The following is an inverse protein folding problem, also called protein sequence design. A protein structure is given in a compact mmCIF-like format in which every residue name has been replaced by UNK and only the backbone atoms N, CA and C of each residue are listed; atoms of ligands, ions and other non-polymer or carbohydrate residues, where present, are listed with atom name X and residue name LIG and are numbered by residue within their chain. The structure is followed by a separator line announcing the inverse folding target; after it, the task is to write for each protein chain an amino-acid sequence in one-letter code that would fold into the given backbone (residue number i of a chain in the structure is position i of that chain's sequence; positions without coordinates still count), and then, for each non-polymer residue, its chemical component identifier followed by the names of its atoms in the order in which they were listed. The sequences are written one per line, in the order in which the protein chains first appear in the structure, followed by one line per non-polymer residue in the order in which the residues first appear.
data_IF_423701642994
#
_entry.id   IF_423701642994
#
_cell.length_a   1.000
_cell.length_b   1.000
_cell.length_c   1.000
_cell.angle_alpha   90.00
_cell.angle_beta   90.00
_cell.angle_gamma   90.00
#
_symmetry.space_group_name_H-M   'P 1'
#
loop_
_entity.id
_entity.type
_entity.pdbx_description
1 polymer ?
#
# COMPACT_ATOMS: atom_id res chain seq x y z
N UNK A 1 66.92 56.95 -37.76
CA UNK A 1 65.81 57.64 -37.03
C UNK A 1 64.26 56.80 -36.47
N UNK A 2 64.42 56.77 -35.69
CA UNK A 2 62.56 55.75 -34.97
C UNK A 2 62.98 55.55 -33.80
N UNK A 3 62.52 55.89 -32.45
CA UNK A 3 61.96 56.14 -31.48
C UNK A 3 61.00 54.96 -30.63
N UNK A 4 61.76 54.39 -29.83
CA UNK A 4 60.96 53.04 -28.81
C UNK A 4 60.12 53.68 -27.88
N UNK A 5 59.15 53.15 -27.58
CA UNK A 5 58.06 53.54 -27.00
C UNK A 5 58.16 52.33 -25.87
N UNK A 6 58.14 52.61 -24.73
CA UNK A 6 58.25 51.27 -23.41
C UNK A 6 56.94 50.80 -23.70
N UNK A 7 56.62 50.20 -23.07
CA UNK A 7 54.96 49.75 -22.30
C UNK A 7 55.03 48.83 -20.93
N UNK A 8 54.95 49.80 -20.30
CA UNK A 8 54.56 49.17 -18.39
C UNK A 8 53.36 48.29 -18.49
N UNK A 9 54.01 47.54 -17.93
CA UNK A 9 53.57 46.31 -16.79
C UNK A 9 52.93 46.42 -15.71
N UNK A 10 51.57 46.38 -16.14
CA UNK A 10 50.22 46.37 -15.16
C UNK A 10 50.47 45.12 -15.13
N UNK A 11 50.32 45.53 -13.29
CA UNK A 11 50.23 44.39 -12.85
C UNK A 11 48.33 43.51 -12.33
N UNK A 12 48.01 42.68 -12.91
CA UNK A 12 46.92 42.18 -13.01
C UNK A 12 46.71 41.79 -11.62
N UNK A 13 45.80 42.24 -10.44
CA UNK A 13 45.37 41.54 -8.87
C UNK A 13 44.93 40.57 -9.58
N UNK A 14 45.05 39.09 -9.27
CA UNK A 14 44.07 37.94 -9.17
C UNK A 14 43.40 38.22 -7.93
N UNK A 15 42.32 38.53 -7.81
CA UNK A 15 41.11 38.40 -6.67
C UNK A 15 40.95 36.49 -6.56
N UNK A 16 41.22 36.06 -5.36
CA UNK A 16 40.80 35.00 -5.38
C UNK A 16 39.42 35.08 -4.81
N UNK A 17 38.72 34.50 -5.40
CA UNK A 17 37.13 34.02 -5.21
C UNK A 17 37.18 33.17 -4.60
N UNK A 18 37.11 33.41 -3.08
CA UNK A 18 36.97 32.27 -1.81
C UNK A 18 35.49 31.90 -1.77
N UNK A 19 35.39 31.56 -2.62
CA UNK A 19 33.84 30.62 -2.24
C UNK A 19 34.52 29.62 -1.06
N UNK A 20 33.72 30.05 0.02
CA UNK A 20 33.33 29.42 1.27
C UNK A 20 32.95 28.27 0.94
N UNK A 21 33.04 27.33 0.66
CA UNK A 21 32.20 25.64 0.83
C UNK A 21 31.88 25.41 2.03
N UNK A 22 30.87 25.56 2.09
CA UNK A 22 29.86 25.54 3.36
C UNK A 22 30.00 24.02 3.51
N UNK A 23 30.38 22.99 4.89
CA UNK A 23 29.83 21.76 4.84
C UNK A 23 28.70 21.41 4.68
N UNK A 24 28.31 20.56 4.04
CA UNK A 24 26.53 19.82 3.60
C UNK A 24 26.74 19.49 5.25
N UNK A 25 25.35 19.86 5.92
CA UNK A 25 25.00 18.94 6.99
C UNK A 25 24.58 18.07 6.31
N UNK A 26 24.51 16.69 7.64
CA UNK A 26 23.76 15.36 7.40
C UNK A 26 22.58 15.79 6.61
N UNK A 27 21.71 16.70 6.61
CA UNK A 27 20.36 17.08 6.37
C UNK A 27 20.24 17.24 4.83
N UNK A 28 21.19 18.22 4.66
CA UNK A 28 21.96 18.49 2.90
C UNK A 28 21.82 17.24 2.39
N UNK A 29 23.24 16.25 3.07
CA UNK A 29 23.28 15.13 2.21
C UNK A 29 22.41 14.10 1.91
N UNK A 30 21.40 14.18 3.03
CA UNK A 30 20.01 13.41 3.08
C UNK A 30 19.45 13.99 1.65
N UNK A 31 18.82 15.36 1.67
CA UNK A 31 18.16 15.98 0.42
C UNK A 31 18.90 15.85 -0.94
N UNK A 32 20.32 15.70 -1.03
CA UNK A 32 20.88 15.76 -2.25
C UNK A 32 21.02 14.09 -2.33
N UNK A 33 20.94 13.35 -1.43
CA UNK A 33 20.40 11.77 -2.18
C UNK A 33 19.05 11.77 -2.79
N UNK A 34 18.28 12.04 -2.10
CA UNK A 34 16.92 12.22 -3.00
C UNK A 34 16.84 13.10 -3.76
N UNK A 35 17.76 14.40 -4.13
CA UNK A 35 17.55 15.21 -5.51
C UNK A 35 18.55 14.22 -6.63
N UNK A 36 18.97 13.38 -6.44
CA UNK A 36 20.16 12.93 -7.15
C UNK A 36 19.43 11.88 -8.18
N UNK A 37 18.05 11.31 -6.97
CA UNK A 37 17.25 10.00 -7.07
C UNK A 37 16.48 10.39 -8.26
N UNK A 38 16.15 11.50 -8.27
CA UNK A 38 15.20 12.30 -9.04
C UNK A 38 16.13 12.47 -10.60
N UNK A 39 17.22 12.22 -10.89
CA UNK A 39 18.27 12.49 -11.94
C UNK A 39 17.67 11.16 -12.68
N UNK A 40 16.97 11.56 -14.07
CA UNK A 40 16.82 10.22 -15.14
C UNK A 40 18.04 9.59 -15.79
N UNK A 41 18.47 8.12 -14.59
CA UNK A 41 19.29 7.75 -15.41
C UNK A 41 19.30 6.89 -16.44
N UNK A 42 18.98 7.58 -17.71
CA UNK A 42 18.29 6.98 -18.83
C UNK A 42 18.89 5.52 -19.33
N UNK A 43 20.27 5.04 -18.67
CA UNK A 43 20.88 4.16 -19.22
C UNK A 43 20.92 2.90 -18.33
N UNK A 44 20.70 3.07 -16.89
CA UNK A 44 20.51 1.48 -15.92
C UNK A 44 19.44 0.98 -16.36
N UNK A 45 20.22 -0.78 -17.13
CA UNK A 45 19.54 -1.99 -16.82
C UNK A 45 18.53 -2.47 -15.66
N UNK A 46 19.12 -1.80 -14.20
CA UNK A 46 18.41 -1.74 -13.23
C UNK A 46 18.31 -0.87 -12.23
N UNK A 47 17.70 -0.05 -11.83
CA UNK A 47 17.36 0.85 -11.09
C UNK A 47 17.39 0.52 -9.94
N UNK A 48 18.06 0.62 -8.59
CA UNK A 48 17.88 0.36 -7.00
C UNK A 48 17.94 1.53 -6.44
N UNK A 49 16.83 1.25 -5.22
CA UNK A 49 16.73 2.67 -4.34
C UNK A 49 16.63 1.61 -3.34
N UNK A 50 17.28 1.71 -1.92
CA UNK A 50 16.25 2.17 -0.33
C UNK A 50 15.76 3.15 -0.06
N UNK A 51 14.77 3.16 0.00
CA UNK A 51 13.77 3.81 1.41
C UNK A 51 13.13 3.12 2.45
N UNK A 52 13.88 3.93 3.83
CA UNK A 52 13.42 3.36 5.17
C UNK A 52 13.47 4.54 5.72
N UNK A 53 12.84 4.46 7.19
CA UNK A 53 13.09 5.17 8.46
C UNK A 53 11.81 4.81 8.88
N UNK A 54 11.78 5.65 10.61
CA UNK A 54 11.01 5.64 11.28
C UNK A 54 10.05 5.84 11.02
N UNK A 55 8.79 4.69 11.85
CA UNK A 55 7.17 5.22 11.21
C UNK A 55 6.17 5.22 12.49
N UNK A 56 5.24 5.68 12.49
CA UNK A 56 4.49 5.13 13.79
C UNK A 56 2.90 5.09 13.13
N UNK A 57 2.22 4.19 13.63
CA UNK A 57 0.79 3.89 12.96
C UNK A 57 0.31 3.03 14.94
N UNK A 58 -1.13 3.59 14.93
CA UNK A 58 -1.42 3.49 16.02
C UNK A 58 -1.90 2.28 16.48
N UNK A 59 -1.78 1.03 15.64
CA UNK A 59 -1.72 -0.45 15.87
C UNK A 59 -0.67 -0.92 15.99
N UNK A 60 0.52 -0.58 15.44
CA UNK A 60 2.21 -1.47 15.60
C UNK A 60 2.61 -0.37 16.15
N UNK A 61 2.53 0.93 16.98
CA UNK A 61 3.81 1.96 17.18
C UNK A 61 4.43 2.55 16.58
N UNK A 62 5.81 2.58 17.19
CA UNK A 62 6.52 3.30 16.54
C UNK A 62 7.61 2.05 15.55
N UNK A 63 7.88 2.00 14.73
CA UNK A 63 8.63 1.08 13.83
C UNK A 63 9.63 1.25 13.21
N UNK A 64 10.71 0.98 12.38
CA UNK A 64 11.52 0.84 11.45
C UNK A 64 11.17 0.23 10.15
N UNK A 65 10.60 0.71 8.94
CA UNK A 65 10.32 0.15 8.02
C UNK A 65 11.67 0.30 6.91
N UNK A 66 11.94 -0.70 5.74
CA UNK A 66 12.94 -0.43 5.08
C UNK A 66 12.32 -1.27 3.98
N UNK A 67 12.41 -0.59 2.72
CA UNK A 67 11.82 -1.07 1.23
C UNK A 67 13.57 -0.87 0.44
N UNK A 68 13.78 -2.09 0.18
CA UNK A 68 15.10 -2.02 -1.13
C UNK A 68 13.84 -2.37 -2.77
N UNK A 69 13.79 -1.43 -3.23
CA UNK A 69 13.10 -1.87 -4.70
C UNK A 69 13.91 -1.17 -6.14
N UNK A 70 14.25 -1.87 -6.66
CA UNK A 70 14.42 -2.26 -8.09
C UNK A 70 13.48 -1.77 -9.03
N UNK A 71 13.82 -0.77 -10.10
CA UNK A 71 13.00 -1.07 -11.77
C UNK A 71 13.76 -1.58 -12.82
N UNK A 72 13.65 -2.25 -13.28
CA UNK A 72 13.66 -2.70 -14.33
C UNK A 72 12.98 -3.10 -15.88
N UNK A 73 13.66 -3.21 -17.18
CA UNK A 73 12.68 -3.16 -18.34
C UNK A 73 13.38 -4.67 -18.65
N UNK A 74 11.95 -5.96 -18.89
CA UNK A 74 12.06 -7.13 -19.09
C UNK A 74 12.58 -6.94 -20.58
N UNK A 75 12.61 -5.81 -22.03
CA UNK A 75 12.90 -5.81 -22.92
C UNK A 75 13.48 -4.53 -23.37
N UNK A 76 15.39 -4.21 -23.15
CA UNK A 76 15.61 -2.77 -23.54
C UNK A 76 15.31 -2.33 -24.24
N UNK A 77 15.23 -3.22 -25.20
CA UNK A 77 14.65 -2.35 -27.23
C UNK A 77 13.50 -1.64 -27.00
N UNK A 78 12.60 -1.86 -26.06
CA UNK A 78 11.37 -1.88 -26.25
C UNK A 78 10.90 -0.28 -24.77
N UNK A 79 11.30 0.39 -25.33
CA UNK A 79 11.49 2.37 -25.16
C UNK A 79 9.52 2.47 -24.27
N UNK A 80 8.91 2.42 -24.73
CA UNK A 80 7.28 2.61 -24.33
C UNK A 80 6.93 1.84 -23.04
N UNK A 81 7.53 0.29 -23.29
CA UNK A 81 7.30 -0.45 -21.78
C UNK A 81 7.77 -0.22 -20.81
N UNK A 82 6.35 -0.33 -19.65
CA UNK A 82 6.53 0.49 -18.70
C UNK A 82 7.51 -0.31 -17.38
N UNK A 83 8.23 0.25 -17.02
CA UNK A 83 9.40 -0.45 -16.20
C UNK A 83 8.72 -1.60 -15.05
N UNK A 84 8.95 -3.19 -15.04
CA UNK A 84 9.00 -3.78 -14.18
C UNK A 84 8.98 -3.47 -12.77
N UNK A 85 9.27 -4.04 -11.73
CA UNK A 85 9.33 -3.45 -10.53
C UNK A 85 9.62 -5.01 -9.62
N UNK A 86 10.44 -4.93 -8.75
CA UNK A 86 10.41 -5.82 -7.59
C UNK A 86 10.90 -4.85 -6.16
N UNK A 87 10.45 -5.23 -4.98
CA UNK A 87 10.44 -4.79 -3.86
C UNK A 87 10.48 -5.87 -2.59
N UNK A 88 11.53 -5.65 -2.11
CA UNK A 88 11.82 -6.26 -0.88
C UNK A 88 11.81 -5.44 0.25
N UNK A 89 10.72 -5.48 1.17
CA UNK A 89 10.70 -4.91 2.39
C UNK A 89 10.65 -5.45 3.56
N UNK A 90 10.91 -4.59 4.35
CA UNK A 90 10.87 -5.62 5.68
C UNK A 90 10.17 -4.69 6.81
N UNK A 91 10.01 -4.83 8.29
CA UNK A 91 8.74 -4.05 9.41
C UNK A 91 9.69 -4.39 10.33
N UNK A 92 10.29 -3.76 11.27
CA UNK A 92 10.00 -4.15 12.75
C UNK A 92 9.10 -2.93 13.87
N UNK A 93 8.64 -3.42 14.82
CA UNK A 93 8.18 -2.52 15.41
C UNK A 93 8.19 -2.64 17.01
N UNK A 94 7.80 -1.86 18.39
CA UNK A 94 8.02 -1.75 19.37
C UNK A 94 7.04 -2.82 20.06
N UNK A 95 5.92 -2.97 19.55
CA UNK A 95 5.16 -3.68 20.15
C UNK A 95 5.24 -5.47 19.40
N UNK A 96 6.39 -5.74 18.80
CA UNK A 96 6.73 -7.01 18.27
C UNK A 96 6.04 -7.56 17.30
N UNK A 97 5.90 -6.67 16.10
CA UNK A 97 5.19 -7.10 14.62
C UNK A 97 6.73 -6.92 14.09
N UNK A 98 6.78 -7.61 13.05
CA UNK A 98 7.79 -8.34 12.10
C UNK A 98 7.30 -8.65 10.78
N UNK A 99 7.58 -8.06 10.11
CA UNK A 99 7.41 -8.71 8.66
C UNK A 99 8.81 -8.51 7.59
N UNK A 100 8.26 -9.26 7.00
CA UNK A 100 9.88 -9.78 6.06
C UNK A 100 9.06 -10.16 4.67
N UNK A 101 9.21 -9.34 3.77
CA UNK A 101 8.44 -9.83 1.88
C UNK A 101 9.88 -9.17 0.68
N UNK A 102 8.82 -10.00 0.08
CA UNK A 102 9.00 -9.67 -1.13
C UNK A 102 7.81 -9.64 -2.92
N UNK A 103 7.47 -8.27 -2.95
CA UNK A 103 6.44 -8.48 -4.09
C UNK A 103 7.35 -7.75 -5.51
N UNK A 104 6.41 -7.66 -6.89
CA UNK A 104 6.73 -7.40 -7.87
C UNK A 104 5.80 -7.33 -8.85
N UNK A 105 6.28 -6.44 -9.90
CA UNK A 105 5.68 -6.73 -11.29
C UNK A 105 6.37 -7.11 -12.18
N UNK A 106 6.21 -8.25 -13.08
CA UNK A 106 6.94 -8.39 -14.20
C UNK A 106 6.13 -7.96 -15.21
N UNK A 107 6.41 -6.77 -16.18
CA UNK A 107 5.46 -6.54 -17.47
C UNK A 107 6.67 -6.72 -18.52
N UNK A 108 6.23 -7.90 -19.36
CA UNK A 108 6.63 -8.44 -19.86
C UNK A 108 6.47 -8.14 -21.69
N UNK A 109 7.00 -7.80 -22.88
CA UNK A 109 7.25 -7.32 -24.21
C UNK A 109 6.13 -6.81 -24.34
N UNK A 110 6.02 -5.50 -24.85
CA UNK A 110 4.65 -4.76 -25.46
C UNK A 110 3.44 -5.11 -24.80
N UNK A 111 3.53 -5.56 -22.99
CA UNK A 111 2.93 -5.30 -22.14
C UNK A 111 1.39 -6.32 -22.56
N UNK A 112 2.28 -7.35 -23.71
CA UNK A 112 1.40 -8.62 -23.66
C UNK A 112 0.88 -9.14 -22.34
N UNK A 113 1.43 -9.37 -21.32
CA UNK A 113 1.32 -10.19 -20.18
C UNK A 113 1.81 -9.97 -18.85
N UNK A 114 1.30 -9.66 -17.92
CA UNK A 114 2.08 -9.18 -16.26
C UNK A 114 2.09 -10.07 -15.43
N UNK A 115 3.09 -10.49 -14.22
CA UNK A 115 3.21 -11.32 -13.76
C UNK A 115 3.51 -10.95 -12.32
N UNK A 116 2.54 -11.17 -11.55
CA UNK A 116 2.12 -9.91 -10.47
C UNK A 116 2.36 -10.97 -9.20
N UNK A 117 3.51 -11.01 -8.07
CA UNK A 117 3.73 -11.82 -6.97
C UNK A 117 3.95 -10.59 -5.45
N UNK A 118 3.55 -11.76 -4.55
CA UNK A 118 3.26 -11.35 -3.36
C UNK A 118 4.01 -12.62 -2.45
N UNK A 119 5.30 -12.27 -1.52
CA UNK A 119 5.42 -13.22 -0.58
C UNK A 119 5.90 -12.68 0.62
N UNK A 120 5.10 -12.72 1.89
CA UNK A 120 5.33 -12.34 2.94
C UNK A 120 5.43 -13.04 4.39
N UNK A 121 6.22 -13.31 5.28
CA UNK A 121 6.08 -13.48 6.07
C UNK A 121 5.33 -12.47 7.38
N UNK A 122 4.88 -12.23 8.08
CA UNK A 122 4.83 -11.58 9.23
C UNK A 122 4.53 -11.95 10.81
N UNK A 123 4.66 -11.57 11.82
CA UNK A 123 4.27 -11.62 13.27
C UNK A 123 3.67 -10.21 13.85
N UNK A 124 2.67 -11.06 14.76
CA UNK A 124 1.83 -9.48 15.15
C UNK A 124 1.31 -9.99 16.36
N UNK A 125 1.20 -9.44 17.34
CA UNK A 125 0.22 -8.83 18.42
C UNK A 125 -0.91 -8.42 17.88
N UNK A 126 -1.55 -9.12 17.87
CA UNK A 126 -2.85 -8.62 17.27
C UNK A 126 -4.37 -8.48 18.67
N UNK A 127 -4.96 -7.57 18.35
CA UNK A 127 -6.29 -7.47 19.16
C UNK A 127 -7.68 -8.60 18.09
N UNK A 128 -7.92 -9.11 19.28
CA UNK A 128 -9.18 -9.83 18.63
C UNK A 128 -10.52 -9.51 18.92
N UNK A 129 -11.57 -9.85 18.61
CA UNK A 129 -13.06 -8.71 19.28
C UNK A 129 -13.82 -9.90 18.44
N UNK A 130 -13.67 -11.01 18.09
CA UNK A 130 -14.42 -12.27 17.57
C UNK A 130 -14.83 -12.17 15.81
N UNK A 131 -15.94 -12.31 15.75
CA UNK A 131 -15.97 -12.73 14.54
C UNK A 131 -17.96 -12.46 14.25
N UNK A 132 -17.97 -11.33 13.28
CA UNK A 132 -19.16 -11.14 13.29
C UNK A 132 -19.52 -9.31 13.80
N UNK A 133 -20.52 -8.59 13.01
CA UNK A 133 -20.48 -7.19 13.52
C UNK A 133 -20.76 -6.95 15.42
N UNK A 134 -21.71 -7.87 15.46
CA UNK A 134 -22.00 -7.18 17.16
C UNK A 134 -20.85 -7.67 17.99
N UNK A 135 -20.21 -9.03 17.94
CA UNK A 135 -19.43 -8.82 18.87
C UNK A 135 -18.15 -8.18 18.62
N UNK A 136 -17.86 -8.22 17.46
CA UNK A 136 -16.79 -6.75 17.33
C UNK A 136 -17.10 -5.26 17.96
N UNK A 137 -18.27 -5.22 17.75
CA UNK A 137 -18.71 -3.93 17.98
C UNK A 137 -18.82 -4.05 20.06
N UNK A 138 -18.72 -5.01 20.64
CA UNK A 138 -18.02 -4.56 22.23
C UNK A 138 -17.18 -5.00 22.48
N UNK A 139 -17.05 -3.71 23.32
CA UNK A 139 -15.22 -3.52 24.06
C UNK A 139 -14.95 -4.75 24.54
N UNK A 140 -15.95 -5.42 25.60
CA UNK A 140 -15.90 -6.26 26.36
C UNK A 140 -14.99 -7.78 25.76
N UNK A 141 -15.61 -7.77 24.43
CA UNK A 141 -14.68 -8.93 23.67
C UNK A 141 -13.17 -9.02 23.55
N UNK A 142 -12.85 -7.34 23.88
CA UNK A 142 -11.31 -7.59 23.07
C UNK A 142 -10.71 -8.21 23.56
N UNK A 143 -9.49 -9.21 23.21
CA UNK A 143 -8.81 -10.12 23.32
C UNK A 143 -7.60 -10.11 22.74
N UNK A 144 -6.23 -10.73 22.77
CA UNK A 144 -5.54 -10.77 22.38
C UNK A 144 -4.65 -11.88 21.69
N UNK A 145 -3.90 -11.71 20.81
CA UNK A 145 -3.39 -13.37 19.88
C UNK A 145 -2.33 -12.62 19.42
N UNK A 146 -1.40 -13.41 19.15
CA UNK A 146 0.22 -13.22 18.63
C UNK A 146 -0.23 -14.41 17.21
N UNK A 147 -0.45 -13.69 16.25
CA UNK A 147 -0.60 -13.98 14.83
C UNK A 147 0.87 -14.09 13.87
N UNK A 148 0.64 -15.07 13.19
CA UNK A 148 2.19 -15.60 12.59
C UNK A 148 1.16 -15.98 10.98
N UNK A 149 1.79 -15.07 10.08
CA UNK A 149 1.16 -15.43 8.80
C UNK A 149 2.19 -15.23 7.35
N UNK A 150 1.84 -16.39 6.87
CA UNK A 150 2.70 -16.66 6.02
C UNK A 150 2.13 -16.61 4.54
N UNK A 151 2.04 -15.68 2.96
CA UNK A 151 0.95 -15.94 2.00
C UNK A 151 2.37 -15.55 1.26
N UNK A 152 2.02 -16.61 0.32
CA UNK A 152 2.48 -16.96 -1.10
C UNK A 152 1.48 -15.81 -2.02
N UNK A 153 1.49 -15.14 -3.34
CA UNK A 153 0.17 -15.07 -4.11
C UNK A 153 1.17 -14.50 -5.02
N UNK A 154 0.15 -15.61 -6.59
CA UNK A 154 0.64 -14.99 -7.56
C UNK A 154 -0.50 -14.78 -8.95
N UNK A 155 -0.02 -14.18 -9.48
CA UNK A 155 -1.19 -14.20 -10.76
C UNK A 155 -0.07 -13.71 -11.97
N UNK A 156 -0.84 -14.57 -13.03
CA UNK A 156 -0.33 -14.28 -14.40
C UNK A 156 -1.19 -14.14 -15.25
N UNK A 157 -1.37 -12.70 -15.41
CA UNK A 157 -2.48 -11.66 -16.27
C UNK A 157 -2.08 -11.30 -17.74
N UNK A 158 -3.06 -12.19 -18.84
CA UNK A 158 -2.30 -11.56 -20.37
C UNK A 158 -3.09 -10.61 -20.72
N UNK A 159 -2.81 -9.71 -21.52
CA UNK A 159 -3.87 -8.84 -21.89
C UNK A 159 -4.95 -8.79 -23.08
N UNK A 160 -5.97 -8.91 -23.04
CA UNK A 160 -7.14 -8.94 -23.84
C UNK A 160 -7.16 -7.64 -24.61
N UNK A 161 -7.44 -6.50 -24.08
CA UNK A 161 -7.19 -5.17 -24.87
C UNK A 161 -6.62 -4.14 -24.16
N UNK A 162 -6.49 -2.42 -24.51
CA UNK A 162 -6.02 -1.86 -24.08
C UNK A 162 -6.75 -1.87 -22.35
N UNK A 163 -5.09 -1.84 -21.59
CA UNK A 163 -5.29 -1.86 -20.35
C UNK A 163 -6.54 -2.67 -19.46
N UNK A 164 -6.95 -3.94 -20.51
CA UNK A 164 -7.61 -4.66 -19.95
C UNK A 164 -6.47 -6.05 -19.92
N UNK A 165 -6.82 -6.81 -18.74
CA UNK A 165 -5.87 -8.08 -18.20
C UNK A 165 -6.66 -9.22 -17.73
N UNK A 166 -6.68 -10.27 -18.12
CA UNK A 166 -7.42 -11.25 -17.67
C UNK A 166 -6.46 -12.90 -17.18
N UNK A 167 -6.35 -13.43 -16.06
CA UNK A 167 -5.26 -14.39 -16.00
C UNK A 167 -5.67 -15.30 -14.82
N UNK A 168 -4.39 -16.33 -14.55
CA UNK A 168 -4.97 -16.91 -13.13
C UNK A 168 -4.05 -16.18 -12.10
N UNK A 169 -4.91 -16.84 -11.32
CA UNK A 169 -4.21 -16.98 -9.40
C UNK A 169 -3.98 -18.20 -8.72
N UNK A 170 -3.03 -18.07 -8.06
CA UNK A 170 -2.38 -19.03 -7.23
C UNK A 170 -2.15 -18.37 -6.00
N UNK A 171 -2.92 -18.89 -4.96
CA UNK A 171 -2.73 -17.81 -3.30
C UNK A 171 -2.74 -19.12 -2.51
N UNK A 172 -1.40 -19.32 -1.72
CA UNK A 172 -1.55 -19.90 -0.49
C UNK A 172 -0.95 -18.96 1.11
N UNK A 173 -2.03 -19.41 2.28
CA UNK A 173 -1.68 -18.60 3.07
C UNK A 173 -1.56 -19.55 4.10
N UNK A 174 -1.09 -19.43 4.93
CA UNK A 174 -0.65 -20.32 6.18
C UNK A 174 -0.92 -19.18 7.72
N UNK A 175 -1.54 -19.58 8.33
CA UNK A 175 -1.83 -18.61 9.69
C UNK A 175 -1.81 -19.07 10.78
N UNK A 176 -1.07 -18.89 11.90
CA UNK A 176 -0.99 -19.93 12.98
C UNK A 176 -1.41 -18.44 14.32
N UNK A 177 -2.37 -19.04 15.24
CA UNK A 177 -2.74 -17.48 16.24
C UNK A 177 -1.66 -18.47 17.78
N UNK A 178 -1.37 -17.67 18.17
CA UNK A 178 -0.76 -18.34 20.08
C UNK A 178 -1.14 -17.50 20.91
N UNK A 179 -1.33 -17.75 22.25
CA UNK A 179 -1.50 -17.07 23.04
C UNK A 179 -3.16 -16.42 23.03
N UNK A 180 -3.66 -16.87 22.90
CA UNK A 180 -5.31 -16.79 22.39
C UNK A 180 -5.83 -16.25 23.95
N UNK A 181 -6.06 -15.06 24.40
CA UNK A 181 -6.38 -14.91 25.69
C UNK A 181 -8.10 -15.22 25.91
N UNK A 182 -9.05 -15.65 24.20
CA UNK A 182 -10.40 -16.08 24.86
C UNK A 182 -10.29 -17.04 23.64
N UNK A 183 -10.33 -17.93 23.82
CA UNK A 183 -10.12 -18.64 22.79
C UNK A 183 -11.59 -19.35 22.24
N UNK A 184 -12.84 -19.20 23.01
CA UNK A 184 -14.00 -18.77 22.96
C UNK A 184 -14.35 -18.24 21.73
N UNK A 185 -13.79 -17.37 21.39
CA UNK A 185 -14.32 -15.95 20.49
C UNK A 185 -13.68 -16.67 18.85
N UNK A 186 -12.66 -17.72 18.90
CA UNK A 186 -12.70 -18.87 17.67
C UNK A 186 -13.44 -19.89 16.97
N UNK A 187 -14.86 -19.46 17.83
CA UNK A 187 -16.32 -20.76 17.67
C UNK A 187 -15.70 -22.29 17.59
N UNK A 188 -14.48 -22.33 18.56
CA UNK A 188 -14.30 -23.85 17.90
C UNK A 188 -13.31 -24.32 16.67
N UNK A 189 -12.66 -23.18 15.74
CA UNK A 189 -11.95 -23.61 14.63
C UNK A 189 -10.63 -23.65 15.39
N UNK A 190 -9.69 -23.91 14.56
CA UNK A 190 -8.69 -24.82 14.74
C UNK A 190 -7.67 -22.95 15.26
N UNK A 191 -6.43 -23.26 15.64
CA UNK A 191 -5.69 -21.67 15.80
C UNK A 191 -4.59 -21.63 14.57
N UNK A 192 -4.50 -22.55 14.19
CA UNK A 192 -3.47 -23.11 12.94
C UNK A 192 -4.38 -23.49 11.71
N UNK A 193 -4.10 -22.57 10.51
CA UNK A 193 -4.80 -23.01 9.54
C UNK A 193 -3.92 -22.67 8.60
N UNK A 194 -4.20 -23.72 6.96
CA UNK A 194 -3.19 -23.13 6.15
C UNK A 194 -4.33 -23.34 4.98
N UNK A 195 -4.42 -22.48 3.77
CA UNK A 195 -5.07 -22.88 2.67
C UNK A 195 -4.45 -22.51 1.35
N UNK A 196 -5.08 -23.54 0.39
CA UNK A 196 -4.50 -23.33 -0.99
C UNK A 196 -5.57 -22.93 -1.69
N UNK A 197 -5.66 -21.90 -2.63
CA UNK A 197 -6.37 -21.21 -3.42
C UNK A 197 -5.85 -21.28 -4.80
N UNK A 198 -6.94 -21.64 -5.91
CA UNK A 198 -7.32 -21.30 -6.85
C UNK A 198 -8.05 -20.51 -7.78
N UNK A 199 -8.07 -19.62 -8.84
CA UNK A 199 -8.29 -18.56 -9.06
C UNK A 199 -8.31 -17.34 -10.41
N UNK A 200 -8.90 -16.63 -10.94
CA UNK A 200 -9.21 -16.05 -12.11
C UNK A 200 -8.98 -14.51 -11.63
N UNK A 201 -8.06 -13.53 -11.69
CA UNK A 201 -8.35 -12.13 -12.02
C UNK A 201 -8.48 -11.41 -13.29
N UNK A 202 -9.31 -10.50 -13.35
CA UNK A 202 -9.79 -9.64 -13.89
C UNK A 202 -9.00 -8.60 -14.01
N UNK A 203 -8.34 -7.13 -14.61
CA UNK A 203 -7.64 -5.86 -13.82
C UNK A 203 -7.86 -5.25 -15.38
N UNK A 204 -8.46 -3.90 -14.62
CA UNK A 204 -8.32 -2.92 -15.50
C UNK A 204 -7.90 -1.67 -14.89
N UNK A 205 -6.63 -0.76 -15.70
CA UNK A 205 -5.69 -0.03 -15.43
C UNK A 205 -5.60 1.30 -16.39
N UNK A 206 -6.25 2.03 -16.26
CA UNK A 206 -5.84 3.63 -17.07
C UNK A 206 -5.49 4.46 -16.06
N UNK A 207 -5.32 4.57 -15.17
CA UNK A 207 -4.39 5.43 -14.04
C UNK A 207 -3.24 5.87 -15.33
N UNK A 208 -3.25 7.55 -14.86
CA UNK A 208 -2.29 7.93 -15.37
C UNK A 208 -0.40 7.73 -14.73
N UNK A 209 -0.51 7.54 -13.65
CA UNK A 209 0.56 7.56 -13.08
C UNK A 209 0.18 6.33 -11.39
N UNK A 210 0.98 5.60 -11.43
CA UNK A 210 0.32 4.00 -10.31
C UNK A 210 0.37 4.70 -8.92
N UNK A 211 1.28 5.18 -8.52
CA UNK A 211 2.01 5.61 -7.24
C UNK A 211 1.04 6.91 -6.58
N UNK A 212 0.85 7.88 -7.64
CA UNK A 212 0.42 9.41 -7.14
C UNK A 212 -0.84 8.92 -8.61
N UNK A 213 -1.97 8.60 -8.42
CA UNK A 213 -2.78 8.59 -9.67
C UNK A 213 -4.02 9.75 -9.30
N UNK A 214 -3.84 10.44 -10.82
CA UNK A 214 -4.54 11.74 -11.12
C UNK A 214 -6.14 11.84 -11.84
N UNK A 215 -5.63 11.02 -12.75
CA UNK A 215 -6.75 10.48 -13.62
C UNK A 215 -6.77 8.83 -14.09
N UNK A 216 -8.20 8.40 -14.01
CA UNK A 216 -8.04 7.45 -14.64
C UNK A 216 -9.24 6.10 -13.79
N UNK A 217 -8.77 5.21 -14.01
CA UNK A 217 -9.80 3.98 -13.44
C UNK A 217 -9.13 2.67 -13.01
N UNK A 218 -9.17 2.44 -11.98
CA UNK A 218 -8.79 1.11 -11.82
C UNK A 218 -9.57 0.36 -11.49
N UNK A 219 -9.76 -0.95 -11.55
CA UNK A 219 -10.62 -2.31 -11.43
C UNK A 219 -9.58 -3.53 -11.24
N UNK A 220 -10.21 -3.90 -10.23
CA UNK A 220 -9.53 -5.65 -10.02
C UNK A 220 -10.24 -6.19 -9.60
N UNK A 221 -11.13 -7.49 -10.12
CA UNK A 221 -11.90 -8.37 -9.95
C UNK A 221 -11.02 -10.12 -9.80
N UNK A 222 -11.15 -10.17 -8.30
CA UNK A 222 -10.49 -11.32 -8.09
C UNK A 222 -11.30 -12.68 -8.01
N UNK A 223 -11.63 -13.73 -8.45
CA UNK A 223 -12.54 -14.58 -7.68
C UNK A 223 -11.16 -16.09 -7.70
N UNK A 224 -11.48 -16.58 -6.49
CA UNK A 224 -10.57 -17.41 -5.58
C UNK A 224 -11.53 -18.70 -5.00
N UNK A 225 -11.14 -20.03 -5.21
CA UNK A 225 -11.58 -21.18 -4.72
C UNK A 225 -10.61 -21.42 -3.80
N UNK A 226 -11.34 -22.70 -2.78
CA UNK A 226 -10.30 -22.97 -1.79
C UNK A 226 -11.37 -24.28 -1.48
N UNK A 227 -11.08 -25.47 -2.41
CA UNK A 227 -12.31 -26.76 -2.16
C UNK A 227 -11.12 -27.14 -1.34
N UNK A 228 -11.94 -28.73 -0.98
CA UNK A 228 -10.95 -30.00 0.14
C UNK A 228 -10.35 -30.26 -0.90
N UNK A 229 -10.33 -30.85 -2.49
CA UNK A 229 -9.42 -31.51 -2.99
C UNK A 229 -7.96 -30.67 -2.58
N UNK A 230 -7.75 -29.40 -2.71
CA UNK A 230 -6.76 -29.10 -2.55
C UNK A 230 -6.22 -29.28 -1.16
N UNK A 231 -6.51 -29.81 -0.09
CA UNK A 231 -6.22 -30.08 1.19
C UNK A 231 -7.02 -28.91 2.32
N UNK A 232 -7.39 -28.60 1.85
CA UNK A 232 -7.98 -27.22 2.61
C UNK A 232 -9.10 -27.66 3.84
N UNK A 233 -9.02 -27.64 4.91
CA UNK A 233 -10.14 -27.86 5.98
C UNK A 233 -11.14 -27.57 5.52
N UNK A 234 -11.38 -26.13 5.45
CA UNK A 234 -12.46 -25.32 5.14
C UNK A 234 -12.56 -24.82 3.59
N UNK A 235 -13.98 -25.20 3.09
CA UNK A 235 -14.32 -24.95 1.71
C UNK A 235 -14.80 -23.65 1.66
N UNK A 236 -14.52 -22.40 0.73
CA UNK A 236 -14.85 -21.52 0.20
C UNK A 236 -14.75 -20.65 -0.65
N UNK A 237 -15.26 -20.08 -1.14
CA UNK A 237 -14.80 -18.88 -2.30
C UNK A 237 -14.76 -17.57 -2.06
N UNK A 238 -13.60 -16.80 -2.01
CA UNK A 238 -13.58 -15.84 -2.27
C UNK A 238 -13.62 -14.56 -3.31
N UNK A 239 -14.56 -13.51 -3.50
CA UNK A 239 -14.67 -12.39 -4.27
C UNK A 239 -14.22 -11.41 -3.84
N UNK A 240 -13.00 -10.49 -4.25
CA UNK A 240 -12.70 -9.38 -4.06
C UNK A 240 -12.57 -8.50 -5.12
N UNK A 241 -13.25 -7.36 -4.57
CA UNK A 241 -13.32 -5.97 -5.75
C UNK A 241 -12.64 -4.50 -5.39
N UNK A 242 -11.66 -4.44 -6.02
CA UNK A 242 -11.22 -3.16 -5.81
C UNK A 242 -11.47 -2.37 -7.34
N UNK A 243 -12.30 -1.11 -6.88
CA UNK A 243 -12.01 -0.11 -7.89
C UNK A 243 -11.79 1.19 -7.43
N UNK A 244 -11.32 2.07 -8.56
CA UNK A 244 -10.40 3.43 -7.73
C UNK A 244 -11.50 4.24 -8.82
N UNK A 245 -11.83 5.60 -8.64
CA UNK A 245 -11.72 6.63 -10.21
C UNK A 245 -10.90 7.88 -10.00
N UNK A 246 -10.26 8.03 -10.31
CA UNK A 246 -9.68 9.89 -10.42
C UNK A 246 -10.21 10.86 -11.08
N UNK A 247 -10.19 11.67 -10.61
CA UNK A 247 -10.82 12.95 -11.59
C UNK A 247 -10.05 14.65 -11.03
N UNK A 248 -9.59 15.17 -11.82
CA UNK A 248 -8.90 16.72 -11.55
C UNK A 248 -10.40 17.61 -11.94
N UNK A 249 -11.26 18.08 -10.83
CA UNK A 249 -12.22 18.98 -10.41
C UNK A 249 -11.78 20.21 -11.05
N UNK A 250 -10.52 20.38 -10.78
CA UNK A 250 -10.01 22.04 -10.96
C UNK A 250 -8.55 22.06 -10.79
N UNK A 251 -7.45 23.11 -11.35
CA UNK A 251 -6.31 22.84 -10.88
C UNK A 251 -5.27 22.82 -9.30
N UNK A 252 -4.81 21.82 -9.62
CA UNK A 252 -4.01 21.47 -8.52
C UNK A 252 -4.85 20.30 -7.32
N UNK A 253 -6.28 19.84 -7.74
CA UNK A 253 -7.16 18.81 -7.18
C UNK A 253 -6.85 17.78 -7.76
N UNK A 254 -6.88 16.37 -7.01
CA UNK A 254 -7.36 15.18 -7.42
C UNK A 254 -8.50 14.67 -6.79
N UNK A 255 -10.23 14.44 -7.19
CA UNK A 255 -11.04 13.65 -6.56
C UNK A 255 -10.87 12.37 -6.64
N UNK A 256 -10.57 11.81 -5.33
CA UNK A 256 -10.32 10.18 -5.41
C UNK A 256 -11.36 9.35 -5.49
N UNK A 257 -11.89 8.62 -6.10
CA UNK A 257 -13.24 7.42 -5.25
C UNK A 257 -12.83 5.80 -4.98
N UNK A 258 -12.74 5.15 -3.86
CA UNK A 258 -11.94 3.88 -3.81
C UNK A 258 -13.96 3.14 -2.93
N UNK A 259 -13.49 2.24 -3.64
CA UNK A 259 -14.67 1.45 -3.21
C UNK A 259 -14.26 -0.63 -3.47
N UNK A 260 -13.99 -0.88 -1.96
CA UNK A 260 -13.28 -2.41 -2.21
C UNK A 260 -14.50 -3.18 -0.96
N UNK A 261 -14.67 -4.13 -1.67
CA UNK A 261 -15.45 -5.66 -0.82
C UNK A 261 -14.63 -7.25 -0.95
N UNK A 262 -14.93 -7.67 -0.25
CA UNK A 262 -14.57 -9.07 0.05
C UNK A 262 -15.51 -9.67 0.58
N UNK A 263 -15.95 -10.80 -0.08
CA UNK A 263 -17.24 -11.29 -0.03
C UNK A 263 -17.12 -13.30 -0.37
N UNK A 264 -16.91 -13.35 0.72
CA UNK A 264 -16.39 -15.45 1.36
C UNK A 264 -17.94 -15.88 1.41
N UNK A 265 -17.96 -16.78 0.04
CA UNK A 265 -19.38 -17.82 0.05
C UNK A 265 -18.86 -19.50 0.73
N UNK A 266 -19.25 -19.53 1.44
CA UNK A 266 -18.94 -21.18 2.10
C UNK A 266 -18.45 -20.61 3.22
N UNK A 267 -17.95 -21.62 4.24
CA UNK A 267 -17.36 -21.89 5.58
C UNK A 267 -15.75 -21.59 5.51
N UNK A 268 -16.05 -19.63 5.31
CA UNK A 268 -14.13 -19.56 5.15
C UNK A 268 -13.83 -19.52 7.11
N UNK A 269 -12.88 -19.94 7.69
CA UNK A 269 -11.91 -19.88 8.61
C UNK A 269 -11.91 -18.53 9.05
N UNK A 270 -11.74 -18.52 10.76
CA UNK A 270 -11.84 -16.98 11.28
C UNK A 270 -10.46 -16.36 10.41
N UNK A 271 -9.44 -17.18 10.03
CA UNK A 271 -8.13 -16.19 10.05
C UNK A 271 -8.49 -15.48 8.32
N UNK A 272 -9.40 -16.55 7.84
CA UNK A 272 -9.45 -16.01 6.10
C UNK A 272 -11.19 -14.70 6.35
N UNK A 273 -11.53 -14.61 7.45
CA UNK A 273 -12.68 -13.38 7.66
C UNK A 273 -12.12 -12.14 6.31
N UNK A 274 -13.04 -11.67 6.58
CA UNK A 274 -12.80 -9.98 5.53
C UNK A 274 -12.64 -9.44 6.72
N UNK A 275 -11.58 -8.63 6.81
CA UNK A 275 -10.64 -7.55 7.98
C UNK A 275 -11.11 -6.32 7.37
N UNK A 276 -12.11 -5.24 8.15
CA UNK A 276 -12.34 -3.81 7.82
C UNK A 276 -10.99 -3.09 8.37
N UNK A 277 -11.32 -2.12 7.69
CA UNK A 277 -9.80 -1.03 8.32
C UNK A 277 -8.61 -1.73 7.66
N UNK A 278 -7.66 -0.68 7.16
CA UNK A 278 -6.29 -0.54 7.00
C UNK A 278 -5.80 0.47 7.09
N UNK A 279 -4.59 0.92 6.69
CA UNK A 279 -4.02 1.88 6.58
C UNK A 279 -4.10 2.85 5.27
N UNK A 280 -4.88 1.77 4.36
CA UNK A 280 -5.25 2.25 2.97
C UNK A 280 -6.60 2.88 3.04
N UNK A 281 -7.69 2.02 3.35
CA UNK A 281 -8.82 2.15 3.21
C UNK A 281 -9.29 1.79 5.17
N UNK A 282 -10.58 3.00 5.11
CA UNK A 282 -10.97 3.13 6.68
C UNK A 282 -10.40 3.61 7.50
N UNK A 283 -9.57 4.50 7.41
CA UNK A 283 -7.99 4.48 8.35
C UNK A 283 -8.72 5.23 8.91
N UNK A 284 -8.65 4.64 10.27
CA UNK A 284 -8.81 5.09 11.63
C UNK A 284 -9.40 4.02 12.68
N UNK A 285 -9.93 3.12 11.91
CA UNK A 285 -10.43 1.85 12.25
C UNK A 285 -8.85 0.86 12.82
N UNK A 286 -8.79 0.21 14.13
CA UNK A 286 -8.14 -1.14 13.89
C UNK A 286 -8.19 -2.17 12.94
N UNK A 287 -6.99 -2.53 11.91
CA UNK A 287 -7.18 -3.21 11.04
C UNK A 287 -7.54 -4.59 11.47
N UNK A 288 -8.78 -5.08 11.34
CA UNK A 288 -9.37 -6.29 12.00
C UNK A 288 -10.44 -6.82 12.99
N UNK A 289 -10.08 -5.23 13.69
CA UNK A 289 -11.35 -5.24 14.95
C UNK A 289 -12.72 -5.32 14.51
N UNK A 290 -13.32 -5.01 13.35
CA UNK A 290 -14.39 -5.74 12.79
C UNK A 290 -13.98 -6.60 11.69
N UNK A 291 -14.63 -8.20 11.56
CA UNK A 291 -14.57 -8.78 10.73
C UNK A 291 -15.59 -10.19 10.57
N UNK A 292 -16.03 -10.59 9.26
CA UNK A 292 -16.74 -11.56 9.18
C UNK A 292 -16.99 -12.09 7.57
N UNK A 293 -17.78 -12.86 7.35
CA UNK A 293 -17.51 -13.36 6.19
C UNK A 293 -17.52 -12.32 4.68
N UNK A 294 -18.14 -11.28 4.84
CA UNK A 294 -18.15 -10.19 3.92
C UNK A 294 -17.91 -8.71 4.04
N UNK A 295 -17.38 -7.78 3.38
CA UNK A 295 -17.14 -6.48 4.05
C UNK A 295 -17.30 -5.80 2.72
N UNK A 296 -17.70 -4.47 2.55
CA UNK A 296 -17.68 -3.33 1.96
C UNK A 296 -17.19 -2.28 2.65
N UNK A 297 -16.58 -1.31 1.65
CA UNK A 297 -15.45 -0.18 2.47
C UNK A 297 -15.69 0.76 1.35
N UNK A 298 -16.20 1.97 1.15
CA UNK A 298 -15.74 3.29 0.20
C UNK A 298 -15.69 4.62 1.11
N UNK A 299 -14.80 5.01 0.09
CA UNK A 299 -14.63 6.35 0.47
C UNK A 299 -14.15 7.36 -0.50
N UNK A 300 -14.42 8.63 -0.12
CA UNK A 300 -14.04 9.75 -1.18
C UNK A 300 -13.13 10.54 -1.38
N UNK A 301 -11.67 10.94 -1.51
CA UNK A 301 -11.09 11.95 -0.87
C UNK A 301 -10.36 12.90 -2.12
N UNK A 302 -10.46 13.88 -1.44
CA UNK A 302 -9.99 15.12 -1.71
C UNK A 302 -8.78 15.79 -1.83
N UNK A 303 -7.92 15.64 -2.60
CA UNK A 303 -6.40 15.73 -2.59
C UNK A 303 -6.04 17.11 -3.35
N UNK A 304 -5.45 18.27 -2.26
CA UNK A 304 -5.09 19.66 -2.94
C UNK A 304 -3.58 20.00 -2.35
N UNK A 305 -3.49 19.98 -4.09
CA UNK A 305 -1.85 20.71 -3.80
C UNK A 305 -1.99 22.15 -3.53
N UNK A 306 -1.13 22.71 -2.50
CA UNK A 306 -0.95 23.70 -2.04
C UNK A 306 -0.07 24.32 -2.55
N UNK A 307 1.59 24.43 -2.18
CA UNK A 307 2.38 25.12 -2.75
C UNK A 307 3.82 24.30 -2.62
N UNK A 308 4.22 24.68 -4.01
CA UNK A 308 5.34 23.79 -4.01
C UNK A 308 5.36 22.16 -4.05
N UNK A 309 5.82 21.62 -2.42
CA UNK A 309 5.62 20.21 -2.79
C UNK A 309 4.90 19.88 -1.40
N UNK A 310 3.97 20.93 -1.10
CA UNK A 310 3.23 20.41 -0.21
C UNK A 310 1.32 20.38 -0.48
N UNK A 311 0.68 19.78 -0.23
CA UNK A 311 -0.34 19.16 -0.08
C UNK A 311 -1.46 19.30 1.01
N UNK A 312 -2.39 18.79 0.68
CA UNK A 312 -3.48 18.42 2.26
C UNK A 312 -4.63 17.50 1.74
N UNK A 313 -4.95 16.55 2.03
CA UNK A 313 -5.82 15.28 2.07
C UNK A 313 -7.10 15.73 2.96
N UNK A 314 -8.11 15.74 2.33
CA UNK A 314 -9.78 15.63 3.43
C UNK A 314 -10.48 14.42 2.78
N UNK A 315 -10.96 13.37 3.66
CA UNK A 315 -11.78 12.08 3.15
C UNK A 315 -12.97 11.63 4.24
N UNK A 316 -14.44 10.99 3.51
CA UNK A 316 -15.54 10.67 3.88
C UNK A 316 -15.14 9.49 3.29
N UNK A 317 -15.91 8.57 3.73
CA UNK A 317 -16.63 6.89 4.00
C UNK A 317 -17.18 6.71 4.53
N UNK A 318 -17.71 5.31 4.33
CA UNK A 318 -18.30 4.43 5.00
C UNK A 318 -18.44 2.92 4.63
N UNK A 319 -18.03 1.90 5.63
CA UNK A 319 -18.42 0.53 5.43
C UNK A 319 -19.16 -0.30 6.10
N UNK A 320 -18.68 -1.64 5.97
CA UNK A 320 -19.70 -2.51 7.46
C UNK A 320 -18.84 -4.00 7.01
N UNK A 321 -18.93 -4.85 7.72
CA UNK A 321 -18.99 -6.20 8.22
C UNK A 321 -20.28 -7.03 8.23
N UNK A 322 -20.42 -8.06 7.84
CA UNK A 322 -21.71 -8.80 7.49
C UNK A 322 -21.64 -10.37 7.23
N UNK A 323 -22.51 -11.03 7.90
CA UNK A 323 -22.25 -12.79 7.15
C UNK A 323 -23.59 -13.27 6.44
N UNK A 324 -24.48 -12.24 5.97
CA UNK A 324 -25.40 -12.42 5.26
C UNK A 324 -25.86 -10.96 5.15
N UNK A 325 -26.83 -11.18 3.78
CA UNK A 325 -26.93 -9.27 3.39
C UNK A 325 -28.12 -8.99 3.65
N UNK A 326 -29.14 -9.54 4.54
CA UNK A 326 -30.09 -9.12 5.53
C UNK A 326 -29.67 -7.96 6.49
N UNK A 327 -27.91 -8.57 6.76
CA UNK A 327 -27.40 -7.70 7.62
C UNK A 327 -26.77 -6.20 7.34
N UNK A 328 -26.83 -5.76 6.15
CA UNK A 328 -26.61 -4.74 5.44
C UNK A 328 -27.87 -3.88 6.25
N UNK A 329 -27.94 -3.01 7.01
CA UNK A 329 -28.39 -2.09 8.01
C UNK A 329 -27.68 -0.78 7.63
N UNK A 330 -28.69 0.60 8.10
CA UNK A 330 -28.06 1.68 7.77
C UNK A 330 -27.31 2.04 9.28
N UNK A 331 -27.75 1.42 10.55
CA UNK A 331 -27.40 1.30 11.86
C UNK A 331 -26.28 0.96 12.39
N UNK A 332 -25.89 0.04 11.13
CA UNK A 332 -24.41 -0.85 10.99
C UNK A 332 -23.53 -0.39 10.50
N UNK A 333 -23.38 0.83 9.67
CA UNK A 333 -22.71 1.36 8.91
C UNK A 333 -22.00 1.76 9.75
N UNK A 334 -20.07 1.86 9.58
CA UNK A 334 -19.28 2.49 9.92
C UNK A 334 -18.81 3.69 9.59
N UNK A 335 -19.25 4.89 9.98
CA UNK A 335 -18.61 6.20 9.29
C UNK A 335 -16.43 5.96 9.58
N UNK A 336 -16.52 6.71 8.20
CA UNK A 336 -14.89 7.07 8.56
C UNK A 336 -14.72 8.11 7.49
N UNK A 337 -13.69 9.42 8.48
CA UNK A 337 -13.68 10.66 8.08
C UNK A 337 -11.99 10.93 8.42
N UNK A 338 -11.32 11.75 7.88
CA UNK A 338 -10.05 12.12 8.10
C UNK A 338 -9.77 13.22 7.28
N UNK A 339 -8.13 13.84 7.76
CA UNK A 339 -7.28 14.28 7.24
C UNK A 339 -6.12 14.05 7.14
N UNK A 340 -5.16 15.12 5.98
CA UNK A 340 -3.88 14.27 5.87
C UNK A 340 -3.22 15.24 5.50
N UNK A 341 -1.92 15.40 5.24
CA UNK A 341 -0.92 16.11 4.74
C UNK A 341 -0.04 15.59 3.73
N UNK A 342 0.80 16.04 2.77
CA UNK A 342 1.09 15.42 1.51
C UNK A 342 2.35 16.01 1.21
N UNK A 343 3.54 15.37 1.58
CA UNK A 343 5.13 15.76 0.73
C UNK A 343 5.26 15.30 0.00
N UNK A 344 5.63 15.80 -1.92
CA UNK A 344 6.13 14.86 -2.83
C UNK A 344 7.71 15.01 -2.24
N UNK A 345 8.26 14.28 -2.06
CA UNK A 345 9.62 13.98 -1.99
C UNK A 345 10.75 13.59 -3.35
N UNK A 346 9.61 12.84 -3.59
CA UNK A 346 10.38 12.54 -5.34
C UNK A 346 8.74 12.76 -6.37
N UNK A 347 8.91 13.53 -7.39
CA UNK A 347 7.65 13.36 -8.37
C UNK A 347 7.23 11.66 -8.48
N UNK A 348 5.81 12.60 -8.08
CA UNK A 348 4.68 11.42 -8.17
C UNK A 348 4.63 10.53 -6.89
N UNK A 349 5.77 10.88 -6.10
CA UNK A 349 6.02 9.66 -4.74
C UNK A 349 5.55 10.83 -3.34
N UNK A 350 4.64 10.58 -2.90
CA UNK A 350 4.13 11.18 -1.76
C UNK A 350 4.44 10.91 -0.30
N UNK A 351 5.34 11.73 0.70
CA UNK A 351 5.15 11.05 2.19
C UNK A 351 4.07 11.70 2.69
N UNK A 352 2.95 10.47 2.85
CA UNK A 352 1.66 10.49 3.67
C UNK A 352 1.48 10.51 5.13
N UNK A 353 0.88 11.69 6.06
CA UNK A 353 0.38 11.93 7.35
C UNK A 353 -0.58 12.13 7.41
N UNK A 354 -1.84 11.01 7.85
CA UNK A 354 -3.15 11.20 7.96
C UNK A 354 -3.34 10.69 9.41
N UNK A 355 -4.31 11.80 9.28
CA UNK A 355 -5.50 11.19 10.95
C UNK A 355 -6.80 10.92 10.67
N UNK A 356 -7.22 9.77 10.91
CA UNK A 356 -8.26 9.07 10.69
C UNK A 356 -8.85 8.87 11.95
N UNK A 357 -10.86 9.26 11.23
CA UNK A 357 -11.39 9.01 12.78
C UNK A 357 -12.56 8.10 12.33
N UNK A 358 -13.29 7.12 13.09
CA UNK A 358 -13.60 6.38 12.58
C UNK A 358 -15.33 6.35 13.89
N UNK A 359 -15.93 5.32 14.18
CA UNK A 359 -17.05 5.26 15.15
C UNK A 359 -15.73 6.38 16.58
N UNK A 360 -17.00 6.51 17.94
CA UNK A 360 -16.29 7.06 18.93
C UNK A 360 -15.70 5.39 19.61
N UNK A 361 -13.82 6.40 20.07
CA UNK A 361 -13.32 5.35 20.21
C UNK A 361 -12.16 4.89 19.16
N UNK A 362 -12.74 4.94 17.87
CA UNK A 362 -12.26 4.49 16.87
C UNK A 362 -10.79 5.59 16.36
N UNK A 363 -9.98 5.74 16.44
CA UNK A 363 -9.15 6.99 15.79
C UNK A 363 -7.59 6.64 15.35
N UNK A 364 -6.76 6.96 14.37
CA UNK A 364 -5.57 6.38 14.21
C UNK A 364 -5.03 7.10 13.32
N UNK A 365 -3.36 7.44 13.64
CA UNK A 365 -2.69 8.14 13.10
C UNK A 365 -1.58 7.29 12.33
N UNK A 366 -1.31 7.95 10.76
CA UNK A 366 -0.52 6.96 10.01
C UNK A 366 0.45 8.03 8.86
N UNK A 367 1.73 7.30 9.31
CA UNK A 367 2.82 7.97 8.47
C UNK A 367 3.06 6.59 7.41
N UNK A 368 2.64 7.40 6.16
CA UNK A 368 3.45 6.18 5.08
C UNK A 368 3.86 6.62 3.40
N UNK A 369 3.94 5.83 2.66
CA UNK A 369 4.77 6.54 1.60
C UNK A 369 3.70 6.36 0.11
N UNK A 370 3.42 6.85 -0.52
CA UNK A 370 2.69 6.63 -1.53
C UNK A 370 1.08 7.37 -1.05
N UNK A 371 0.04 7.43 -1.90
CA UNK A 371 -1.28 7.47 -1.86
C UNK A 371 -2.14 6.28 -0.94
N UNK A 372 -3.09 6.43 -0.57
CA UNK A 372 -3.93 6.04 0.13
C UNK A 372 -4.29 4.45 -0.90
N UNK A 373 -4.80 5.24 -2.25
CA UNK A 373 -5.35 4.14 -3.60
C UNK A 373 -5.43 4.66 -4.84
#
# INVERSE_FOLDING_TARGET
MSMAQGESCGADTVVADTTVVKKKTWIDKFLDYFNDANKNKKHKKFDFSIIGGPHYNSDIKFGLGLVAAGLYRTCPTDTLLPPSNVSLFSDVSTVGFYLLGIRGTNIFPQDKSRLKYTIYFFSFPSGFWGIGYDSCDNDDNGSEMKRWQARIKASYAVRLSKNLYLGPIVAYDYIHSSRVTRPELLNGQDASIWNLGLGVQLMYDSRDVLTNPHRGYYLNVEQSFRPKFLGNKYTFATTEIETSVYARPWRGAVLAYDFRTMLNFGNPSWAMMALFGSSNSMRGYYEGRYRDKHKFETQLELRQHVWKRNGVVVWGGFGTVFSKFEQLQFRRLLPNWGFGYRWEFKKNVNVRLDYGFGKPGQRGFIFNINEAF
#
